data_IF_614102820493
#
_entry.id   IF_614102820493
#
_cell.length_a   1.000
_cell.length_b   1.000
_cell.length_c   1.000
_cell.angle_alpha   90.00
_cell.angle_beta   90.00
_cell.angle_gamma   90.00
#
_symmetry.space_group_name_H-M   'P 1'
#
loop_
_entity.id
_entity.type
_entity.pdbx_description
1 polymer ?
#
# COMPACT_ATOMS: atom_id res chain seq x y z
N UNK A 1 -6.70 72.85 0.80
CA UNK A 1 -6.20 72.72 2.20
C UNK A 1 -7.79 71.30 2.41
N UNK A 2 -7.28 70.16 2.42
CA UNK A 2 -8.24 68.79 3.32
C UNK A 2 -7.69 67.93 4.05
N UNK A 3 -7.87 68.22 5.25
CA UNK A 3 -7.38 67.17 6.40
C UNK A 3 -6.46 65.57 5.64
N UNK A 4 -5.37 66.07 6.66
CA UNK A 4 -4.38 65.16 7.04
C UNK A 4 -5.33 64.31 8.88
N UNK A 5 -6.34 63.73 8.97
CA UNK A 5 -6.03 63.01 9.81
C UNK A 5 -6.82 61.39 9.79
N UNK A 6 -5.37 60.58 9.28
CA UNK A 6 -4.88 59.17 9.61
C UNK A 6 -5.31 59.35 10.57
N UNK A 7 -6.30 58.66 11.79
CA UNK A 7 -6.36 57.92 12.88
C UNK A 7 -4.91 57.39 13.51
N UNK A 8 -4.17 57.47 14.11
CA UNK A 8 -2.86 57.33 14.80
C UNK A 8 -2.80 56.14 14.91
N UNK A 9 -3.84 55.08 15.76
CA UNK A 9 -4.21 53.83 16.05
C UNK A 9 -4.19 53.14 14.72
N UNK A 10 -4.34 53.54 13.22
CA UNK A 10 -4.50 52.49 12.28
C UNK A 10 -3.06 52.26 11.60
N UNK A 11 -2.33 53.26 12.18
CA UNK A 11 -0.82 53.38 11.63
C UNK A 11 0.01 52.33 12.68
N UNK A 12 -0.31 52.41 13.96
CA UNK A 12 0.13 51.49 14.44
C UNK A 12 0.11 49.85 14.77
N UNK A 13 -0.99 49.71 13.89
CA UNK A 13 -1.99 48.65 13.87
C UNK A 13 -0.90 47.56 12.40
N UNK A 14 -1.11 48.58 11.68
CA UNK A 14 -0.36 48.38 10.55
C UNK A 14 1.14 48.25 10.94
N UNK A 15 1.45 48.83 11.70
CA UNK A 15 3.49 48.98 11.75
C UNK A 15 3.18 47.34 13.03
N UNK A 16 2.17 47.20 13.55
CA UNK A 16 2.38 45.81 14.19
C UNK A 16 2.36 44.62 13.42
N UNK A 17 1.46 45.00 12.28
CA UNK A 17 0.94 43.76 11.45
C UNK A 17 2.55 43.59 10.57
N UNK A 18 2.99 44.55 10.30
CA UNK A 18 4.20 44.45 9.49
C UNK A 18 5.47 44.06 10.54
N UNK A 19 5.39 44.27 11.80
CA UNK A 19 6.29 43.83 12.61
C UNK A 19 6.28 42.51 12.84
N UNK A 20 5.07 41.93 13.04
CA UNK A 20 4.57 40.22 12.87
C UNK A 20 5.15 39.35 11.91
N UNK A 21 4.82 40.65 10.48
CA UNK A 21 5.06 39.51 9.21
C UNK A 21 6.63 39.80 9.17
N UNK A 22 7.70 40.91 9.78
CA UNK A 22 9.01 40.51 9.63
C UNK A 22 9.44 39.77 10.32
N UNK A 23 8.69 39.52 11.90
CA UNK A 23 9.38 38.57 12.52
C UNK A 23 8.82 37.09 12.25
N UNK A 24 8.07 36.88 11.47
CA UNK A 24 7.45 35.93 10.72
C UNK A 24 8.25 35.54 9.81
N UNK A 25 9.22 36.28 8.97
CA UNK A 25 9.70 35.94 7.77
C UNK A 25 11.19 35.76 8.19
N UNK A 26 11.78 36.68 9.37
CA UNK A 26 12.96 36.23 10.32
C UNK A 26 13.37 34.66 10.86
N UNK A 27 11.78 34.26 11.12
CA UNK A 27 11.88 33.17 11.88
C UNK A 27 11.86 32.02 10.57
N UNK A 28 11.84 32.27 9.51
CA UNK A 28 11.12 31.28 8.66
C UNK A 28 12.88 30.85 7.17
N UNK A 29 13.50 31.48 7.62
CA UNK A 29 14.75 31.95 6.46
C UNK A 29 16.00 31.25 7.29
N UNK A 30 15.76 31.17 8.25
CA UNK A 30 17.30 30.08 8.72
C UNK A 30 16.92 28.26 8.58
N UNK A 31 17.73 28.07 7.57
CA UNK A 31 17.88 26.80 7.86
C UNK A 31 18.67 25.96 9.17
N UNK A 32 17.89 25.66 10.26
CA UNK A 32 17.62 24.52 11.18
C UNK A 32 18.22 23.41 10.59
N UNK A 33 19.43 23.09 11.60
CA UNK A 33 19.50 22.12 11.31
C UNK A 33 19.11 20.67 11.38
N UNK A 34 17.65 20.54 12.02
CA UNK A 34 16.38 19.80 11.88
C UNK A 34 16.15 20.03 10.57
N UNK A 35 15.72 21.20 10.35
CA UNK A 35 14.73 21.58 8.67
C UNK A 35 15.93 20.89 8.22
N UNK A 36 17.44 20.79 7.76
CA UNK A 36 17.91 20.47 6.59
C UNK A 36 18.11 19.06 6.86
N UNK A 37 17.93 18.14 7.94
CA UNK A 37 18.10 16.83 8.40
C UNK A 37 16.45 16.59 7.68
N UNK A 38 15.20 17.13 8.27
CA UNK A 38 14.10 16.73 7.15
C UNK A 38 14.09 16.92 5.97
N UNK A 39 14.65 17.74 5.49
CA UNK A 39 15.19 17.99 3.41
C UNK A 39 15.32 16.50 2.94
N UNK A 40 16.60 16.40 3.83
CA UNK A 40 17.66 15.01 3.55
C UNK A 40 16.77 13.82 3.38
N UNK A 41 15.94 14.16 4.51
CA UNK A 41 15.76 12.33 4.81
C UNK A 41 14.29 12.59 4.06
N UNK A 42 13.62 13.23 3.73
CA UNK A 42 12.60 13.03 2.64
C UNK A 42 12.96 13.19 1.43
N UNK A 43 13.75 13.34 0.91
CA UNK A 43 14.33 13.46 -0.37
C UNK A 43 15.36 12.03 -0.31
N UNK A 44 15.87 11.30 0.11
CA UNK A 44 16.37 10.09 0.18
C UNK A 44 15.42 9.26 0.26
N UNK A 45 14.53 9.20 0.94
CA UNK A 45 13.33 8.52 0.73
C UNK A 45 12.30 8.27 -0.38
N UNK A 46 12.43 9.99 -0.82
CA UNK A 46 11.78 9.99 -2.17
C UNK A 46 12.75 9.83 -3.07
N UNK A 47 13.92 9.54 -3.42
CA UNK A 47 14.45 8.71 -3.97
C UNK A 47 14.31 7.22 -4.18
N UNK A 48 14.64 6.53 -2.52
CA UNK A 48 14.59 4.96 -2.71
C UNK A 48 13.42 4.59 -3.41
N UNK A 49 12.21 5.43 -2.72
CA UNK A 49 10.68 4.77 -3.34
C UNK A 49 10.67 5.10 -4.70
N UNK A 50 11.28 6.03 -5.12
CA UNK A 50 11.05 6.45 -6.56
C UNK A 50 12.00 5.62 -7.05
N UNK A 51 12.95 5.02 -6.74
CA UNK A 51 14.18 3.92 -7.40
C UNK A 51 13.07 2.19 -7.36
N UNK A 52 12.48 1.86 -6.13
CA UNK A 52 11.33 0.98 -6.16
C UNK A 52 10.14 0.94 -7.38
N UNK A 53 9.82 2.08 -7.77
CA UNK A 53 8.44 2.52 -8.16
C UNK A 53 9.13 1.93 -9.62
N UNK A 54 10.39 2.45 -10.16
CA UNK A 54 11.29 2.30 -11.33
C UNK A 54 11.16 0.80 -11.81
N UNK A 55 11.78 0.10 -10.69
CA UNK A 55 12.03 -1.36 -10.85
C UNK A 55 10.76 -2.24 -10.69
N UNK A 56 9.63 -1.69 -10.28
CA UNK A 56 8.52 -2.46 -10.26
C UNK A 56 7.82 -2.12 -11.57
N UNK A 57 7.60 -1.05 -11.96
CA UNK A 57 7.25 -0.53 -13.49
C UNK A 57 7.76 -1.12 -14.39
N UNK A 58 9.82 -1.35 -14.44
CA UNK A 58 10.49 -1.82 -15.33
C UNK A 58 9.91 -3.25 -15.50
N UNK A 59 9.64 -3.49 -14.37
CA UNK A 59 9.38 -5.61 -14.31
C UNK A 59 7.89 -5.80 -14.61
N UNK A 60 6.93 -4.59 -14.49
CA UNK A 60 5.44 -4.90 -15.21
C UNK A 60 5.70 -4.99 -16.42
N UNK A 61 6.34 -3.93 -17.19
CA UNK A 61 6.54 -3.86 -18.71
C UNK A 61 7.25 -4.66 -19.41
N UNK A 62 8.52 -5.28 -18.52
CA UNK A 62 9.37 -6.22 -19.37
C UNK A 62 8.63 -7.35 -20.07
N UNK A 63 8.50 -7.86 -20.73
CA UNK A 63 7.72 -8.69 -21.42
C UNK A 63 8.33 -9.99 -21.18
N UNK A 64 7.67 -11.32 -20.62
CA UNK A 64 7.85 -12.76 -20.08
C UNK A 64 7.87 -13.46 -21.14
N UNK A 65 8.63 -13.09 -22.33
CA UNK A 65 8.53 -14.52 -23.43
C UNK A 65 9.71 -15.62 -22.55
N UNK A 66 10.78 -15.59 -22.25
CA UNK A 66 12.08 -16.50 -22.00
C UNK A 66 12.16 -16.79 -20.88
N UNK A 67 11.09 -18.04 -19.97
CA UNK A 67 11.97 -18.42 -18.36
C UNK A 67 11.51 -19.97 -18.94
N UNK A 68 11.23 -20.68 -20.33
CA UNK A 68 11.27 -21.77 -20.48
C UNK A 68 11.86 -22.38 -21.48
N UNK A 69 12.77 -21.96 -21.32
CA UNK A 69 13.77 -22.20 -22.89
C UNK A 69 15.63 -22.49 -22.26
N UNK A 70 15.58 -22.78 -20.78
CA UNK A 70 17.04 -23.53 -20.69
C UNK A 70 16.87 -25.34 -21.29
N UNK A 71 16.45 -25.64 -22.33
CA UNK A 71 16.97 -26.61 -23.10
C UNK A 71 16.49 -26.65 -24.52
N UNK A 72 17.64 -26.25 -25.62
CA UNK A 72 16.87 -26.39 -27.02
C UNK A 72 17.15 -25.20 -27.49
N UNK A 73 17.96 -25.41 -27.94
CA UNK A 73 18.75 -24.35 -29.53
C UNK A 73 17.38 -24.86 -30.48
N UNK A 74 16.49 -23.50 -30.94
CA UNK A 74 15.94 -23.60 -32.42
C UNK A 74 15.73 -22.25 -32.83
N UNK A 75 16.58 -21.51 -33.62
CA UNK A 75 15.93 -20.35 -34.28
C UNK A 75 14.98 -19.71 -35.04
N UNK A 76 14.35 -18.79 -34.50
CA UNK A 76 13.26 -17.96 -35.29
C UNK A 76 12.22 -18.26 -36.49
N UNK A 77 12.72 -19.45 -37.33
CA UNK A 77 12.37 -19.44 -38.78
C UNK A 77 11.49 -20.66 -38.88
N UNK A 78 11.41 -21.76 -38.00
CA UNK A 78 10.78 -23.08 -37.76
C UNK A 78 9.20 -22.96 -37.50
N UNK A 79 8.68 -21.78 -37.32
CA UNK A 79 7.36 -21.73 -36.55
C UNK A 79 6.52 -20.83 -37.56
N UNK A 80 6.88 -20.11 -38.06
CA UNK A 80 6.15 -19.30 -39.34
C UNK A 80 5.63 -19.75 -40.63
N UNK A 81 5.84 -21.47 -40.50
CA UNK A 81 5.59 -22.48 -41.76
C UNK A 81 5.01 -23.63 -41.20
N UNK A 82 4.92 -23.69 -40.19
CA UNK A 82 3.95 -24.84 -39.94
C UNK A 82 1.67 -24.50 -39.98
N UNK A 83 1.83 -24.28 -41.26
CA UNK A 83 0.46 -23.48 -41.47
C UNK A 83 -0.10 -24.98 -41.55
N UNK A 84 -1.70 -24.58 -41.38
CA UNK A 84 -2.52 -25.89 -42.11
C UNK A 84 -2.21 -27.83 -41.55
N UNK A 85 -2.34 -27.86 -40.54
CA UNK A 85 -3.48 -29.40 -40.26
C UNK A 85 -3.84 -29.47 -38.73
N UNK A 86 -4.88 -29.43 -37.84
CA UNK A 86 -4.61 -29.87 -36.77
C UNK A 86 -6.07 -28.67 -36.27
N UNK A 87 -7.39 -28.69 -36.86
CA UNK A 87 -8.42 -27.46 -36.55
C UNK A 87 -9.48 -28.75 -35.58
N UNK A 88 -9.06 -29.39 -34.85
CA UNK A 88 -9.83 -30.38 -33.77
C UNK A 88 -9.16 -31.17 -33.06
N UNK A 89 -8.58 -30.59 -31.71
CA UNK A 89 -8.61 -31.96 -30.77
C UNK A 89 -7.24 -30.92 -29.38
N UNK A 90 -8.50 -30.84 -28.09
CA UNK A 90 -8.33 -30.31 -26.95
C UNK A 90 -8.09 -28.83 -26.45
N UNK A 91 -8.98 -28.26 -25.95
CA UNK A 91 -9.03 -27.28 -24.89
C UNK A 91 -8.04 -27.11 -24.16
N UNK A 92 -7.35 -25.66 -24.15
CA UNK A 92 -6.39 -24.24 -23.04
C UNK A 92 -6.74 -23.25 -23.35
N UNK A 93 -8.36 -22.74 -23.09
CA UNK A 93 -8.18 -21.20 -23.40
C UNK A 93 -7.35 -20.96 -21.74
N UNK A 94 -6.52 -20.52 -22.06
CA UNK A 94 -5.94 -19.48 -20.94
C UNK A 94 -6.64 -18.25 -21.01
N UNK A 95 -7.49 -18.13 -20.04
CA UNK A 95 -8.22 -16.75 -19.23
C UNK A 95 -7.14 -15.71 -19.44
N UNK A 96 -7.21 -14.31 -20.73
CA UNK A 96 -5.84 -12.99 -20.18
C UNK A 96 -5.79 -12.97 -19.07
N UNK A 97 -6.44 -12.62 -17.89
CA UNK A 97 -6.50 -12.75 -16.26
C UNK A 97 -5.63 -14.00 -16.05
N UNK A 98 -5.24 -15.13 -16.31
CA UNK A 98 -4.50 -16.03 -15.65
C UNK A 98 -3.13 -15.88 -15.96
N UNK A 99 -3.05 -15.10 -17.39
CA UNK A 99 -1.77 -14.60 -18.27
C UNK A 99 -1.01 -13.22 -17.28
N UNK A 100 -1.87 -11.95 -17.02
CA UNK A 100 -1.71 -11.31 -16.23
C UNK A 100 -1.22 -11.78 -14.75
N UNK A 101 -1.63 -13.10 -14.08
CA UNK A 101 -1.49 -13.47 -12.88
C UNK A 101 0.11 -13.47 -13.21
N UNK A 102 0.38 -14.62 -14.15
CA UNK A 102 1.40 -15.24 -13.83
C UNK A 102 2.85 -14.60 -14.06
N UNK A 103 2.45 -13.48 -15.01
CA UNK A 103 3.03 -12.52 -15.28
C UNK A 103 3.64 -11.52 -14.16
N UNK A 104 2.87 -10.85 -12.99
CA UNK A 104 3.33 -10.38 -11.72
C UNK A 104 3.97 -11.36 -10.81
N UNK A 105 4.24 -12.61 -11.03
CA UNK A 105 4.58 -13.42 -9.81
C UNK A 105 6.23 -13.59 -9.79
N UNK A 106 6.84 -13.31 -8.96
CA UNK A 106 8.76 -12.78 -8.86
C UNK A 106 9.18 -12.04 -8.92
N UNK A 107 8.13 -11.30 -8.76
CA UNK A 107 9.00 -9.69 -8.95
C UNK A 107 9.87 -9.20 -7.47
N UNK A 108 9.83 -10.19 -6.57
CA UNK A 108 10.81 -10.03 -5.50
C UNK A 108 12.07 -10.21 -5.58
N UNK A 109 11.94 -11.38 -6.41
CA UNK A 109 13.42 -11.53 -7.04
C UNK A 109 14.36 -10.59 -7.62
N UNK A 110 13.34 -9.99 -8.82
CA UNK A 110 13.77 -8.98 -9.77
C UNK A 110 14.87 -7.74 -9.43
N UNK A 111 15.98 -7.99 -10.02
CA UNK A 111 16.88 -7.15 -9.28
C UNK A 111 17.13 -6.67 -7.94
N UNK A 112 16.72 -7.63 -6.96
CA UNK A 112 16.58 -7.65 -6.00
C UNK A 112 15.75 -6.74 -5.08
N UNK A 113 14.69 -6.43 -5.94
CA UNK A 113 13.54 -5.91 -5.90
C UNK A 113 13.06 -6.22 -4.13
N UNK A 114 12.85 -7.10 -3.32
CA UNK A 114 12.53 -7.88 -2.18
C UNK A 114 13.26 -7.06 -0.77
N UNK A 115 14.92 -7.22 -1.34
CA UNK A 115 15.94 -7.09 -0.64
C UNK A 115 15.33 -4.92 -0.36
N UNK A 116 15.65 -4.89 -1.39
CA UNK A 116 15.42 -3.12 -1.37
C UNK A 116 14.47 -2.68 -0.50
N UNK A 117 13.34 -3.34 -0.80
CA UNK A 117 11.79 -3.18 0.11
C UNK A 117 12.11 -3.49 0.79
N UNK A 118 12.85 -4.00 2.04
CA UNK A 118 13.18 -4.48 3.21
C UNK A 118 14.01 -2.74 3.85
N UNK A 119 15.23 -2.70 3.24
CA UNK A 119 15.63 -1.38 3.77
C UNK A 119 14.80 0.17 3.61
N UNK A 120 14.34 0.24 2.57
CA UNK A 120 13.60 1.10 2.23
C UNK A 120 12.14 1.05 3.26
N UNK A 121 11.76 0.17 3.74
CA UNK A 121 10.48 0.47 4.91
C UNK A 121 11.08 0.46 5.93
N UNK A 122 12.46 -0.13 6.60
CA UNK A 122 12.83 0.01 7.60
C UNK A 122 13.20 1.54 8.40
N UNK A 123 13.71 2.10 7.42
CA UNK A 123 13.65 3.63 7.54
C UNK A 123 12.52 4.52 7.62
N UNK A 124 11.33 4.20 7.69
CA UNK A 124 10.00 4.71 8.16
C UNK A 124 10.29 4.71 9.49
N UNK A 125 11.15 3.74 10.70
CA UNK A 125 10.96 3.83 11.47
C UNK A 125 11.03 5.20 11.94
N UNK A 126 12.10 5.69 11.28
CA UNK A 126 12.49 6.91 11.82
C UNK A 126 11.57 8.10 12.05
N UNK A 127 10.04 8.08 11.11
CA UNK A 127 8.97 8.92 11.59
C UNK A 127 8.48 8.85 13.11
N UNK A 128 8.50 7.70 12.93
CA UNK A 128 7.87 6.83 14.72
C UNK A 128 9.34 8.12 15.54
N UNK A 129 10.08 8.10 15.37
CA UNK A 129 11.29 8.84 15.98
C UNK A 129 11.53 10.35 16.09
N UNK A 130 10.85 10.73 14.46
CA UNK A 130 10.93 12.06 14.35
C UNK A 130 8.79 12.67 15.38
N UNK A 131 8.10 11.90 15.17
CA UNK A 131 7.09 12.52 15.99
C UNK A 131 7.13 12.11 17.51
N UNK A 132 8.01 11.50 17.96
CA UNK A 132 8.44 11.35 19.34
C UNK A 132 9.11 12.32 19.57
N UNK A 133 10.60 13.02 19.34
CA UNK A 133 10.81 13.79 18.90
C UNK A 133 10.64 15.11 19.14
N UNK A 134 9.43 15.41 18.77
CA UNK A 134 8.16 16.47 17.98
C UNK A 134 8.89 17.30 16.66
N UNK A 135 9.89 17.25 16.06
CA UNK A 135 10.31 17.36 14.60
C UNK A 135 9.30 17.15 13.84
N UNK A 136 8.59 16.85 13.73
CA UNK A 136 7.66 16.82 12.83
C UNK A 136 5.84 16.51 13.87
N UNK A 137 5.11 17.29 13.81
CA UNK A 137 3.92 17.65 14.18
C UNK A 137 2.83 16.45 13.59
N UNK A 138 3.16 15.59 14.47
CA UNK A 138 1.50 14.41 14.09
C UNK A 138 1.37 13.57 15.40
N UNK A 139 0.51 12.46 15.30
CA UNK A 139 -0.27 12.27 16.73
C UNK A 139 0.68 10.98 16.19
N UNK A 140 1.31 10.63 17.61
CA UNK A 140 2.14 9.42 17.56
C UNK A 140 1.44 8.09 17.29
N UNK A 141 0.26 8.08 17.93
CA UNK A 141 -0.17 6.81 17.53
C UNK A 141 -0.58 6.58 16.16
N UNK A 142 -0.86 7.59 15.13
CA UNK A 142 -1.60 7.01 14.07
C UNK A 142 0.23 6.61 12.87
N UNK A 143 0.94 7.99 13.33
CA UNK A 143 2.31 6.91 12.81
C UNK A 143 2.87 5.91 13.02
N UNK A 144 3.10 5.56 14.22
CA UNK A 144 3.30 4.65 14.72
C UNK A 144 2.37 3.07 14.37
N UNK A 145 1.16 3.55 14.16
CA UNK A 145 0.95 1.90 13.45
C UNK A 145 0.75 2.00 12.03
N UNK A 146 0.21 2.98 11.38
CA UNK A 146 1.04 3.64 10.19
C UNK A 146 2.35 2.34 9.86
N UNK A 147 3.73 2.78 10.51
CA UNK A 147 4.85 2.53 10.19
C UNK A 147 5.08 0.96 10.71
N UNK A 148 4.20 0.38 11.63
CA UNK A 148 4.27 -0.73 11.88
C UNK A 148 3.25 -1.77 11.28
N UNK A 149 2.02 -1.27 10.75
CA UNK A 149 1.52 -2.10 9.69
C UNK A 149 2.16 -2.49 8.87
N UNK A 150 3.30 -1.48 7.81
CA UNK A 150 4.09 -1.84 6.61
C UNK A 150 5.14 -2.68 7.16
N UNK A 151 5.92 -2.18 8.48
CA UNK A 151 6.99 -3.11 8.97
C UNK A 151 6.46 -4.47 9.07
N UNK A 152 5.37 -4.62 9.66
CA UNK A 152 5.03 -5.97 10.14
C UNK A 152 4.30 -6.96 8.64
N UNK A 153 4.06 -6.33 7.35
CA UNK A 153 3.86 -6.81 6.33
C UNK A 153 5.03 -6.96 5.60
N UNK A 154 6.01 -6.63 5.68
CA UNK A 154 7.53 -7.09 5.07
C UNK A 154 7.62 -7.99 6.02
N UNK A 155 8.12 -7.77 7.35
CA UNK A 155 9.00 -8.78 7.92
C UNK A 155 8.47 -9.78 8.60
N UNK A 156 7.18 -9.38 8.97
CA UNK A 156 5.74 -10.52 9.74
C UNK A 156 5.72 -11.55 8.55
N UNK A 157 5.14 -10.83 7.22
CA UNK A 157 4.62 -11.58 6.35
C UNK A 157 5.24 -12.17 5.15
N UNK A 158 6.13 -11.25 4.47
CA UNK A 158 6.75 -11.40 3.47
C UNK A 158 7.93 -12.41 3.58
N UNK A 159 8.58 -12.05 4.64
CA UNK A 159 9.81 -12.51 4.81
C UNK A 159 9.59 -14.19 5.70
N UNK A 160 8.43 -13.79 6.31
CA UNK A 160 8.48 -14.89 7.43
C UNK A 160 7.54 -16.30 6.34
N UNK A 161 7.21 -16.48 5.57
CA UNK A 161 6.99 -17.33 4.65
C UNK A 161 7.57 -16.83 2.67
N UNK A 162 8.41 -17.15 2.59
CA UNK A 162 8.96 -17.16 1.66
C UNK A 162 8.96 -17.68 0.73
N UNK A 163 8.50 -18.56 0.33
CA UNK A 163 7.60 -19.43 -0.28
C UNK A 163 6.76 -19.33 -1.15
N UNK A 164 5.81 -18.94 -0.48
CA UNK A 164 4.49 -18.41 -0.69
C UNK A 164 4.23 -16.83 -1.50
N UNK A 165 5.05 -16.26 -0.40
CA UNK A 165 5.24 -14.74 -0.76
C UNK A 165 6.10 -14.23 -1.36
N UNK A 166 6.83 -14.95 -1.67
CA UNK A 166 8.27 -13.88 -2.94
C UNK A 166 7.90 -14.11 -4.37
N UNK A 167 7.08 -15.68 -4.48
CA UNK A 167 6.23 -15.69 -5.47
C UNK A 167 4.46 -15.41 -6.06
N UNK A 168 4.13 -14.73 -5.38
CA UNK A 168 2.79 -13.93 -5.06
C UNK A 168 2.91 -12.92 -5.88
N UNK A 169 1.93 -13.28 -7.39
CA UNK A 169 1.47 -12.04 -7.74
C UNK A 169 1.08 -10.40 -7.04
N UNK A 170 0.54 -10.98 -5.70
CA UNK A 170 -0.02 -9.54 -4.87
C UNK A 170 1.17 -8.99 -4.30
N UNK A 171 2.20 -9.36 -4.40
CA UNK A 171 3.93 -8.68 -3.89
C UNK A 171 3.93 -7.44 -4.56
N UNK A 172 3.35 -7.98 -6.27
CA UNK A 172 3.74 -7.07 -7.25
C UNK A 172 3.04 -5.61 -6.96
N UNK A 173 1.75 -5.73 -7.32
CA UNK A 173 0.41 -4.96 -7.02
C UNK A 173 0.70 -4.05 -5.87
N UNK A 174 0.68 -4.70 -4.30
CA UNK A 174 1.15 -4.24 -3.50
C UNK A 174 2.67 -3.21 -3.36
N UNK A 175 3.62 -3.52 -3.81
CA UNK A 175 4.90 -2.84 -3.77
C UNK A 175 4.56 -1.35 -4.97
N UNK A 176 3.45 -1.96 -5.95
CA UNK A 176 3.24 -0.71 -7.26
C UNK A 176 2.10 0.41 -6.52
N UNK A 177 1.68 0.19 -5.49
CA UNK A 177 1.07 0.74 -4.69
C UNK A 177 1.61 1.75 -3.55
N UNK A 178 2.17 1.19 -2.90
CA UNK A 178 3.40 1.61 -2.09
C UNK A 178 4.28 2.28 -2.74
N UNK A 179 5.07 2.51 -3.92
CA UNK A 179 6.08 3.00 -3.94
C UNK A 179 5.67 4.27 -5.09
N UNK A 180 4.18 4.31 -5.58
CA UNK A 180 3.94 5.23 -5.77
C UNK A 180 3.10 6.25 -4.89
N UNK A 181 2.48 5.75 -3.90
CA UNK A 181 1.93 6.46 -3.13
C UNK A 181 2.83 7.58 -2.07
N UNK A 182 3.82 6.21 -1.92
CA UNK A 182 5.52 7.03 -0.98
C UNK A 182 6.33 7.77 -1.69
N UNK A 183 6.47 7.86 -3.12
CA UNK A 183 7.12 8.94 -4.01
C UNK A 183 6.72 10.15 -3.82
N UNK A 184 5.04 10.20 -3.92
CA UNK A 184 4.01 11.54 -3.91
C UNK A 184 4.54 11.93 -2.76
N UNK A 185 4.20 10.95 -1.47
CA UNK A 185 3.78 11.50 -0.23
C UNK A 185 5.36 12.53 0.42
N UNK A 186 6.57 11.62 0.10
CA UNK A 186 7.86 12.53 0.46
C UNK A 186 7.99 13.26 -0.59
N UNK A 187 7.91 13.24 -1.81
CA UNK A 187 7.99 14.35 -2.33
C UNK A 187 7.39 15.61 -1.98
N UNK A 188 6.41 15.49 -1.26
CA UNK A 188 5.50 16.66 -0.74
C UNK A 188 5.63 17.30 0.37
N UNK A 189 6.37 16.53 1.21
CA UNK A 189 6.97 16.71 2.42
C UNK A 189 8.73 17.80 2.14
N UNK A 190 8.84 17.22 1.37
CA UNK A 190 10.40 17.83 0.81
C UNK A 190 10.10 19.23 0.21
N UNK A 191 8.75 19.45 -0.87
CA UNK A 191 8.76 20.85 -1.20
C UNK A 191 7.82 21.37 -0.26
N UNK A 192 7.19 21.06 0.57
CA UNK A 192 6.44 21.53 1.61
C UNK A 192 7.36 21.75 2.82
N UNK A 193 8.61 21.80 3.06
CA UNK A 193 9.34 21.97 3.97
C UNK A 193 10.23 23.72 3.50
N UNK A 194 10.62 23.43 1.97
CA UNK A 194 11.05 24.48 0.73
C UNK A 194 10.16 25.32 0.72
N UNK A 195 8.70 25.33 1.32
CA UNK A 195 7.94 26.60 1.11
C UNK A 195 7.35 26.45 -0.44
N UNK A 196 7.84 25.41 -1.10
CA UNK A 196 7.13 25.60 -2.56
C UNK A 196 5.90 24.62 -2.72
N UNK A 197 4.81 25.74 -3.13
CA UNK A 197 3.67 24.88 -3.11
C UNK A 197 3.55 24.43 -4.60
N UNK A 198 2.90 22.97 -5.09
CA UNK A 198 2.91 22.99 -5.85
C UNK A 198 1.54 21.82 -6.38
N UNK A 199 0.16 22.91 -7.25
CA UNK A 199 -1.04 22.46 -7.03
C UNK A 199 -0.53 20.90 -7.54
N UNK A 200 -0.04 20.43 -8.50
CA UNK A 200 -0.06 19.16 -9.06
C UNK A 200 -0.22 18.16 -8.26
N UNK A 201 0.99 18.11 -7.67
CA UNK A 201 1.72 17.44 -6.37
C UNK A 201 0.13 17.12 -5.14
N UNK A 202 -0.04 18.21 -5.02
CA UNK A 202 -1.10 18.48 -4.15
C UNK A 202 -2.91 17.56 -4.58
N UNK A 203 -2.89 17.87 -5.54
CA UNK A 203 -3.91 17.03 -6.16
C UNK A 203 -3.22 15.91 -6.17
N UNK A 204 -1.97 14.95 -6.92
CA UNK A 204 -1.87 13.86 -6.53
C UNK A 204 -2.35 13.00 -5.52
N UNK A 205 -1.22 13.73 -4.64
CA UNK A 205 -1.40 13.49 -2.97
C UNK A 205 -2.91 13.02 -2.62
N UNK A 206 -3.86 13.95 -2.92
CA UNK A 206 -5.59 13.88 -2.41
C UNK A 206 -6.01 12.79 -3.21
N UNK A 207 -5.57 12.52 -4.55
CA UNK A 207 -6.68 11.70 -5.53
C UNK A 207 -6.15 10.46 -5.89
N UNK A 208 -4.88 9.85 -5.87
CA UNK A 208 -4.15 9.03 -6.35
C UNK A 208 -4.32 7.51 -5.28
N UNK A 209 -4.46 7.87 -4.00
CA UNK A 209 -5.12 7.29 -2.86
C UNK A 209 -6.73 6.46 -3.58
N UNK A 210 -7.81 7.28 -4.71
CA UNK A 210 -8.70 6.26 -4.92
C UNK A 210 -8.61 5.12 -5.88
N UNK A 211 -7.80 4.81 -6.61
CA UNK A 211 -7.42 3.52 -6.93
C UNK A 211 -6.18 2.72 -6.33
N UNK A 212 -4.99 3.48 -5.68
CA UNK A 212 -3.99 2.59 -5.46
C UNK A 212 -4.32 1.98 -3.66
N UNK A 213 -5.41 2.69 -2.81
CA UNK A 213 -6.22 2.16 -1.86
C UNK A 213 -6.27 1.20 -1.87
N UNK A 214 -7.16 0.58 -3.00
CA UNK A 214 -8.05 -0.81 -2.55
C UNK A 214 -7.12 -1.33 -3.54
N UNK A 215 -6.08 -1.45 -3.90
CA UNK A 215 -5.04 -2.24 -4.52
C UNK A 215 -3.80 -2.52 -3.54
N UNK A 216 -3.72 -1.79 -2.93
CA UNK A 216 -2.61 -1.81 -2.08
C UNK A 216 -2.86 -2.59 -0.92
N UNK A 217 -3.97 -2.21 0.18
CA UNK A 217 -4.45 -2.56 0.64
C UNK A 217 -5.22 -3.70 0.61
N UNK A 218 -5.83 -4.19 -0.44
CA UNK A 218 -6.41 -5.86 -0.89
C UNK A 218 -5.32 -6.71 -0.99
N UNK A 219 -4.10 -6.19 -1.66
CA UNK A 219 -3.47 -7.45 -2.04
C UNK A 219 -2.05 -7.46 -1.13
N UNK A 220 -1.95 -6.50 -0.03
CA UNK A 220 -0.97 -7.30 1.57
C UNK A 220 -2.17 -7.75 2.24
N UNK A 221 -3.92 -7.93 2.13
CA UNK A 221 -4.39 -8.85 3.01
C UNK A 221 -4.64 -9.60 2.63
N UNK A 222 -4.81 -10.02 1.43
CA UNK A 222 -4.25 -11.86 0.53
C UNK A 222 -3.27 -12.17 0.54
N UNK A 223 -1.87 -11.55 0.55
CA UNK A 223 -0.58 -12.13 0.78
C UNK A 223 -0.68 -12.74 2.37
N UNK A 224 -1.10 -11.58 3.34
CA UNK A 224 -0.94 -11.76 4.48
C UNK A 224 -2.03 -13.51 4.60
N UNK A 225 -3.20 -13.38 4.19
CA UNK A 225 -3.74 -14.92 4.29
C UNK A 225 -3.51 -15.72 3.52
N UNK A 226 -2.46 -15.36 2.46
CA UNK A 226 -1.64 -16.87 1.63
C UNK A 226 -0.65 -17.45 2.59
N UNK A 227 -0.07 -17.04 3.30
CA UNK A 227 0.76 -17.44 4.27
C UNK A 227 0.38 -17.92 4.93
N UNK A 228 -0.70 -18.32 5.81
CA UNK A 228 -2.17 -18.90 6.33
C UNK A 228 -1.90 -20.46 6.29
N UNK A 229 -1.72 -21.26 7.47
CA UNK A 229 -1.55 -22.42 7.19
C UNK A 229 -3.48 -22.53 6.77
N UNK A 230 -3.19 -24.32 6.37
CA UNK A 230 -4.73 -24.87 6.10
C UNK A 230 -5.87 -24.99 7.21
N UNK A 231 -6.45 -24.40 7.05
CA UNK A 231 -7.87 -24.01 7.59
C UNK A 231 -8.82 -25.45 7.70
N UNK A 232 -8.34 -26.56 6.36
CA UNK A 232 -9.12 -27.63 6.45
C UNK A 232 -8.90 -28.06 7.53
N UNK A 233 -7.61 -28.98 8.75
CA UNK A 233 -7.62 -29.65 10.05
C UNK A 233 -8.51 -29.25 10.84
N UNK A 234 -8.30 -27.67 11.21
CA UNK A 234 -9.36 -27.01 12.16
C UNK A 234 -11.19 -27.14 12.10
N UNK A 235 -11.27 -26.95 10.61
CA UNK A 235 -12.84 -27.11 10.42
C UNK A 235 -13.11 -28.96 10.02
N UNK A 236 -12.27 -29.63 9.66
CA UNK A 236 -12.89 -30.66 10.09
C UNK A 236 -12.74 -31.16 12.22
N UNK A 237 -11.70 -30.90 12.74
CA UNK A 237 -11.87 -30.85 14.00
C UNK A 237 -13.37 -30.79 14.73
N UNK A 238 -13.63 -29.00 14.43
CA UNK A 238 -14.85 -28.65 14.73
C UNK A 238 -16.01 -28.86 13.86
N UNK A 239 -16.20 -29.44 12.66
CA UNK A 239 -17.36 -30.47 12.42
C UNK A 239 -17.25 -31.89 12.91
N UNK A 240 -16.39 -32.58 13.42
CA UNK A 240 -16.03 -33.83 13.77
C UNK A 240 -16.82 -33.34 15.43
N UNK A 241 -16.41 -32.55 16.42
CA UNK A 241 -16.76 -31.75 17.41
C UNK A 241 -18.24 -31.74 17.59
N UNK A 242 -18.99 -32.41 18.14
CA UNK A 242 -20.72 -32.73 18.20
C UNK A 242 -21.17 -31.53 18.28
N UNK A 243 -21.14 -30.00 17.71
CA UNK A 243 -21.48 -28.58 17.58
C UNK A 243 -22.84 -29.03 16.43
N UNK A 244 -23.91 -29.63 17.20
CA UNK A 244 -24.99 -29.90 16.24
C UNK A 244 -25.77 -28.51 15.42
N UNK A 245 -25.85 -27.34 15.91
CA UNK A 245 -26.46 -26.25 15.11
C UNK A 245 -25.68 -25.75 13.64
N UNK A 246 -24.59 -25.97 14.01
CA UNK A 246 -23.26 -25.65 12.69
C UNK A 246 -23.40 -26.71 12.02
N UNK A 247 -23.14 -27.35 12.44
CA UNK A 247 -23.19 -28.60 11.27
C UNK A 247 -24.81 -28.97 10.48
N UNK A 248 -25.75 -28.50 11.05
CA UNK A 248 -27.30 -28.42 10.44
C UNK A 248 -26.89 -27.54 9.17
N UNK A 249 -26.52 -26.20 9.49
CA UNK A 249 -26.80 -25.20 8.86
C UNK A 249 -25.40 -25.42 7.75
N UNK A 250 -24.41 -25.52 7.91
CA UNK A 250 -23.96 -26.00 6.85
C UNK A 250 -24.32 -27.58 6.08
N UNK A 251 -25.02 -27.95 6.48
CA UNK A 251 -25.53 -29.23 5.34
C UNK A 251 -26.76 -29.00 5.08
N UNK A 252 -27.78 -27.96 5.54
CA UNK A 252 -28.72 -27.17 4.81
C UNK A 252 -28.63 -26.30 3.97
N UNK A 253 -27.48 -25.39 3.69
CA UNK A 253 -26.64 -24.60 2.76
C UNK A 253 -26.00 -25.31 1.95
N UNK A 254 -26.35 -24.66 0.66
CA UNK A 254 -25.83 -25.30 -0.78
C UNK A 254 -24.21 -24.96 -1.11
N UNK A 255 -23.85 -23.99 -0.60
CA UNK A 255 -22.56 -23.72 -0.03
C UNK A 255 -21.67 -24.54 1.05
N UNK A 256 -22.59 -24.98 2.12
CA UNK A 256 -21.95 -25.61 3.19
C UNK A 256 -21.50 -26.92 2.66
N UNK A 257 -22.33 -27.57 1.60
CA UNK A 257 -22.75 -28.69 0.94
C UNK A 257 -21.24 -29.00 0.30
N UNK A 258 -21.59 -28.00 -0.60
CA UNK A 258 -20.43 -28.26 -1.67
C UNK A 258 -18.84 -28.18 -0.59
N UNK A 259 -18.84 -27.19 0.26
CA UNK A 259 -17.88 -27.16 1.48
C UNK A 259 -17.11 -28.31 1.78
N UNK A 260 -18.12 -29.00 2.73
CA UNK A 260 -18.28 -30.74 3.10
C UNK A 260 -17.79 -31.12 2.31
N UNK A 261 -18.41 -31.52 0.87
CA UNK A 261 -17.44 -32.42 -0.03
C UNK A 261 -16.37 -32.11 -0.75
N UNK A 262 -15.80 -31.34 -0.95
CA UNK A 262 -14.50 -30.64 -0.90
C UNK A 262 -13.90 -31.15 0.08
N UNK A 263 -14.36 -30.70 1.35
CA UNK A 263 -13.41 -30.85 2.49
C UNK A 263 -13.34 -32.86 2.60
N UNK A 264 -14.05 -33.25 2.78
CA UNK A 264 -14.31 -35.04 2.35
C UNK A 264 -13.48 -35.64 1.56
N UNK A 265 -13.67 -34.80 0.68
CA UNK A 265 -12.10 -35.07 -1.11
C UNK A 265 -11.19 -35.13 -1.03
N UNK A 266 -10.78 -33.33 0.14
CA UNK A 266 -9.44 -33.31 0.27
C UNK A 266 -8.61 -33.96 1.78
N UNK A 267 -9.20 -34.62 2.56
CA UNK A 267 -9.36 -35.40 3.37
C UNK A 267 -8.64 -36.99 3.02
N UNK A 268 -9.21 -37.64 2.14
CA UNK A 268 -8.41 -38.76 1.49
C UNK A 268 -7.04 -38.45 1.00
N UNK A 269 -6.76 -36.99 0.40
CA UNK A 269 -5.58 -36.95 -0.84
C UNK A 269 -4.60 -36.24 1.04
N UNK A 270 -4.83 -35.73 1.82
CA UNK A 270 -4.00 -35.01 2.90
C UNK A 270 -3.27 -36.25 3.28
N UNK A 271 -3.33 -37.78 3.30
CA UNK A 271 -2.51 -38.63 3.49
C UNK A 271 -0.98 -38.53 2.88
N UNK A 272 -0.99 -37.82 2.12
CA UNK A 272 0.66 -38.21 1.54
C UNK A 272 1.55 -37.16 0.92
N UNK A 273 1.33 -35.36 1.11
CA UNK A 273 2.09 -34.73 1.24
C UNK A 273 1.76 -33.12 1.60
N UNK A 274 1.89 -32.95 3.19
CA UNK A 274 1.43 -31.56 3.65
C UNK A 274 3.08 -30.97 4.45
N UNK A 275 3.48 -30.73 4.40
CA UNK A 275 4.20 -29.60 4.76
C UNK A 275 3.77 -29.58 6.16
N UNK A 276 4.71 -29.09 6.80
CA UNK A 276 4.10 -29.37 8.52
C UNK A 276 4.26 -27.80 8.98
N UNK A 277 2.92 -27.03 8.71
CA UNK A 277 2.52 -25.70 8.64
C UNK A 277 1.13 -26.39 9.81
N UNK A 278 1.90 -25.87 10.77
CA UNK A 278 1.00 -25.84 12.18
C UNK A 278 0.01 -24.73 12.85
N UNK A 279 -0.81 -24.71 12.73
CA UNK A 279 -1.34 -23.45 13.67
C UNK A 279 -0.75 -22.79 14.61
N UNK A 280 -0.37 -21.28 14.72
CA UNK A 280 0.78 -20.99 15.81
C UNK A 280 0.11 -19.74 16.18
N UNK A 281 0.76 -18.75 17.68
CA UNK A 281 0.32 -17.73 17.55
C UNK A 281 0.31 -16.42 16.64
N UNK A 282 1.67 -16.65 15.80
CA UNK A 282 1.52 -15.97 15.09
C UNK A 282 0.20 -15.94 13.44
N UNK A 283 -0.20 -17.20 13.66
CA UNK A 283 -0.86 -17.33 12.56
C UNK A 283 -2.55 -17.12 12.80
N UNK A 284 -2.62 -17.34 14.10
CA UNK A 284 -4.22 -16.69 14.64
C UNK A 284 -3.83 -15.10 14.61
N UNK A 285 -3.01 -14.75 14.91
CA UNK A 285 -2.93 -13.34 15.27
C UNK A 285 -3.24 -12.90 13.47
N UNK A 286 -1.95 -13.46 12.55
CA UNK A 286 -2.38 -13.03 11.12
C UNK A 286 -3.76 -13.11 10.89
N UNK A 287 -4.72 -13.83 11.08
CA UNK A 287 -6.03 -14.57 11.02
C UNK A 287 -7.02 -13.21 11.69
N UNK A 288 -6.80 -12.65 12.59
CA UNK A 288 -7.29 -12.10 13.42
C UNK A 288 -7.31 -10.05 12.87
N UNK A 289 -6.28 -10.44 12.81
CA UNK A 289 -5.65 -8.96 11.82
C UNK A 289 -6.38 -8.98 10.21
N UNK A 290 -6.59 -10.44 10.08
CA UNK A 290 -7.10 -9.83 8.22
C UNK A 290 -8.61 -9.86 8.76
N UNK A 291 -9.44 -10.38 9.70
CA UNK A 291 -10.84 -9.49 10.12
C UNK A 291 -11.09 -8.24 10.38
N UNK A 292 -10.21 -7.75 11.62
CA UNK A 292 -9.88 -6.34 12.12
C UNK A 292 -9.55 -5.36 10.76
N UNK A 293 -8.92 -5.75 9.70
CA UNK A 293 -8.46 -4.80 8.71
C UNK A 293 -9.93 -4.83 7.60
N UNK A 294 -11.05 -5.07 7.13
CA UNK A 294 -11.89 -4.75 6.66
C UNK A 294 -12.58 -3.78 7.10
N UNK A 295 -13.05 -3.68 8.49
CA UNK A 295 -13.57 -1.88 8.82
C UNK A 295 -12.63 -0.97 8.89
N UNK A 296 -11.28 -1.14 8.95
CA UNK A 296 -10.26 -0.40 9.17
C UNK A 296 -10.68 -0.02 7.87
N UNK A 297 -10.38 -0.83 6.90
CA UNK A 297 -10.04 0.02 5.56
C UNK A 297 -11.53 0.88 4.97
N UNK A 298 -12.34 0.64 5.01
CA UNK A 298 -13.80 1.39 5.32
C UNK A 298 -13.64 2.65 5.67
N UNK A 299 -13.38 2.52 7.16
CA UNK A 299 -13.04 3.73 7.98
C UNK A 299 -12.08 4.71 7.32
N UNK A 300 -11.15 4.48 7.23
CA UNK A 300 -9.47 5.07 6.51
C UNK A 300 -10.11 5.77 4.92
N UNK A 301 -10.59 4.85 4.29
CA UNK A 301 -10.91 5.31 2.66
C UNK A 301 -11.91 6.34 2.69
N UNK A 302 -12.91 6.15 3.82
CA UNK A 302 -14.01 6.89 3.87
C UNK A 302 -13.41 8.69 4.08
N UNK A 303 -12.45 8.46 5.35
CA UNK A 303 -11.79 9.31 5.57
C UNK A 303 -11.10 10.27 4.68
N UNK A 304 -9.75 9.71 3.82
CA UNK A 304 -9.20 10.18 2.87
C UNK A 304 -9.88 11.06 1.89
N UNK A 305 -11.34 10.65 1.60
CA UNK A 305 -12.39 11.22 1.07
C UNK A 305 -13.22 12.63 1.74
N UNK A 306 -13.01 12.65 3.05
CA UNK A 306 -13.53 13.70 3.52
C UNK A 306 -12.00 14.61 3.55
N UNK A 307 -10.95 14.25 3.54
CA UNK A 307 -9.75 15.30 3.52
C UNK A 307 -9.64 15.62 2.50
N UNK A 308 -10.01 14.52 1.14
CA UNK A 308 -10.19 15.05 -0.06
C UNK A 308 -10.75 16.23 -0.42
N UNK A 309 -12.02 16.32 0.02
CA UNK A 309 -13.31 17.42 -0.25
C UNK A 309 -12.85 18.64 0.75
N UNK A 310 -12.14 18.62 1.84
CA UNK A 310 -11.48 19.54 2.57
C UNK A 310 -10.29 20.42 2.17
N UNK A 311 -9.59 19.66 1.25
CA UNK A 311 -8.06 20.40 0.50
C UNK A 311 -8.46 20.93 -0.30
N UNK A 312 -9.21 19.84 -1.82
CA UNK A 312 -9.42 20.08 -2.87
C UNK A 312 -10.90 20.62 -3.02
N UNK A 313 -11.82 20.49 -2.30
CA UNK A 313 -13.08 21.13 -2.61
C UNK A 313 -13.18 22.35 -2.72
N UNK A 314 -13.52 22.77 -3.63
CA UNK A 314 -14.50 24.20 -3.62
C UNK A 314 -14.73 24.69 -2.39
N UNK A 315 -15.01 25.65 -1.78
CA UNK A 315 -14.93 25.80 -0.50
C UNK A 315 -16.53 26.18 -1.17
N UNK A 316 -17.21 25.36 -0.02
CA UNK A 316 -18.68 26.35 0.66
C UNK A 316 -17.57 27.46 1.74
N UNK A 317 -17.55 28.33 1.59
CA UNK A 317 -17.04 29.08 2.38
C UNK A 317 -18.24 29.12 3.34
N UNK A 318 -18.00 28.88 4.55
CA UNK A 318 -18.29 29.24 5.74
C UNK A 318 -18.30 31.02 5.96
N UNK A 319 -19.18 31.46 4.99
CA UNK A 319 -19.43 33.26 5.06
C UNK A 319 -19.83 33.33 6.54
N UNK A 320 -19.37 33.67 7.39
CA UNK A 320 -19.59 34.56 9.12
C UNK A 320 -18.92 35.90 8.69
N UNK A 321 -19.63 37.08 8.52
CA UNK A 321 -19.30 37.73 8.47
C UNK A 321 -18.26 38.57 7.22
N UNK A 322 -18.29 38.10 5.74
CA UNK A 322 -17.91 38.48 4.79
C UNK A 322 -16.57 39.05 4.65
N UNK A 323 -16.12 38.31 5.10
CA UNK A 323 -14.48 38.31 5.08
C UNK A 323 -13.63 36.88 5.05
N UNK A 324 -13.26 36.08 3.69
CA UNK A 324 -12.79 35.02 3.25
C UNK A 324 -11.55 34.48 4.47
N UNK A 325 -11.77 34.01 5.26
CA UNK A 325 -10.54 33.78 6.39
C UNK A 325 -9.46 32.48 5.94
N UNK A 326 -9.58 32.60 4.26
CA UNK A 326 -8.66 31.56 3.25
C UNK A 326 -7.80 32.45 2.43
N UNK A 327 -7.31 33.37 2.78
CA UNK A 327 -5.99 33.54 2.32
C UNK A 327 -4.99 34.21 3.16
#
# INVERSE_FOLDING_TARGET
>A
MSNKTQTPAKERVEQEKERIARKGQEVKSGLTPIKIYLLTYNAVSALLWANLLYITITFILTPRSNIQQIAGKSTFLNKLFTFNNSFLSSSTKIKPLNQIINHFKGSYEFKNLGFKTKYTQSLAILEIIHTIFGFVKSPIGTVFSQVFSRIYTVWGVVEAVPEVSHNSPLFTTMLFAWSLTETIRYTYYFLNLLNIQSKILNWLRYTTFIPLYPIGASSEAFLSFQTLPSIKPILLNLISTNSLPFKEILIKSTIGRNLLWNLAKSNNNLNKNSINQTWGPLEIFRLIMFFIWWPSLYFLYTYMFKQRRKVLGKGRGKVVGGTNKAR
#
